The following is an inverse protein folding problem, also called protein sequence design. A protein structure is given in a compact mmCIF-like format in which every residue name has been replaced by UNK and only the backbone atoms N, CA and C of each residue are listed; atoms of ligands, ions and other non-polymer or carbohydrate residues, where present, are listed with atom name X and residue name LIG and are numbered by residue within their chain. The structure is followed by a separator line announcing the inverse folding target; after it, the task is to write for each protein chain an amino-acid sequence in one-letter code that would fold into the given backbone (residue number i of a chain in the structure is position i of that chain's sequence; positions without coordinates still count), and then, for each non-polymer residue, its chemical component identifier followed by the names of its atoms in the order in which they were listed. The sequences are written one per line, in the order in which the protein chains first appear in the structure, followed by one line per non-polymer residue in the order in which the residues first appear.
data_IF_822272728652
#
_entry.id   IF_822272728652
#
_cell.length_a   1.000
_cell.length_b   1.000
_cell.length_c   1.000
_cell.angle_alpha   90.00
_cell.angle_beta   90.00
_cell.angle_gamma   90.00
#
_symmetry.space_group_name_H-M   'P 1'
#
loop_
_entity.id
_entity.type
_entity.pdbx_description
1 polymer ?
#
# COMPACT_ATOMS: atom_id res chain seq x y z
N UNK A 1 -2.35 9.87 -13.41
CA UNK A 1 -1.47 9.17 -12.86
C UNK A 1 -1.43 8.30 -12.38
N UNK A 2 -0.56 6.69 -12.32
CA UNK A 2 -0.83 5.53 -11.71
C UNK A 2 -0.31 5.66 -10.06
N UNK A 3 -0.81 5.67 -9.01
CA UNK A 3 -0.53 5.39 -8.18
C UNK A 3 -0.63 4.49 -7.30
N UNK A 4 0.14 3.72 -6.54
CA UNK A 4 0.28 2.70 -5.74
C UNK A 4 0.41 3.02 -4.42
N UNK A 5 -1.05 2.84 -3.45
CA UNK A 5 -0.96 2.84 -1.68
C UNK A 5 -0.74 2.18 -1.11
N UNK A 6 0.47 1.81 -1.07
CA UNK A 6 0.47 0.52 0.27
C UNK A 6 -0.50 0.74 1.80
N UNK A 7 -1.18 -0.29 2.33
CA UNK A 7 -1.76 0.07 3.97
C UNK A 7 -2.95 0.61 3.72
N UNK A 8 -3.31 1.05 2.62
CA UNK A 8 -5.08 1.53 1.82
C UNK A 8 -5.69 0.98 2.42
N UNK A 9 -6.08 -0.36 3.34
CA UNK A 9 -6.85 -0.94 3.85
C UNK A 9 -7.12 -0.35 5.43
N UNK A 10 -6.38 0.13 5.67
CA UNK A 10 -5.69 1.12 7.20
C UNK A 10 -6.86 2.12 7.21
N UNK A 11 -6.59 2.83 8.66
CA UNK A 11 -7.55 4.25 8.72
C UNK A 11 -6.64 5.49 7.76
N UNK A 12 -5.53 5.56 7.97
CA UNK A 12 -5.30 6.79 7.16
C UNK A 12 -5.11 6.63 5.66
N UNK A 13 -4.42 5.25 5.10
CA UNK A 13 -4.17 4.88 4.06
C UNK A 13 -5.61 4.66 2.94
N UNK A 14 -7.24 4.33 3.66
CA UNK A 14 -8.30 4.60 3.11
C UNK A 14 -8.94 5.99 2.59
N UNK A 15 -8.52 7.32 4.07
CA UNK A 15 -8.90 8.27 3.83
C UNK A 15 -8.19 9.24 2.52
N UNK A 16 -7.10 8.73 2.68
CA UNK A 16 -5.92 9.44 1.51
C UNK A 16 -6.61 8.68 -0.05
N UNK A 17 -7.03 7.53 -0.06
CA UNK A 17 -7.26 7.03 -1.56
C UNK A 17 -8.98 7.70 -1.49
N UNK A 18 -10.01 7.86 -0.52
CA UNK A 18 -10.95 8.38 -0.95
C UNK A 18 -10.62 10.06 -1.32
N UNK A 19 -9.72 10.85 -0.69
CA UNK A 19 -9.53 12.26 -1.02
C UNK A 19 -8.99 12.21 -1.98
N UNK A 20 -7.78 11.57 -2.23
CA UNK A 20 -7.15 11.20 -3.94
C UNK A 20 -8.36 10.87 -5.32
N UNK A 21 -8.74 10.13 -4.99
CA UNK A 21 -10.50 9.52 -5.87
C UNK A 21 -11.33 10.92 -6.36
N UNK A 22 -11.36 12.00 -5.04
CA UNK A 22 -12.31 12.64 -5.13
C UNK A 22 -11.41 13.84 -6.06
N UNK A 23 -10.54 14.77 -5.12
CA UNK A 23 -9.97 15.31 -5.75
C UNK A 23 -9.16 15.53 -7.73
N UNK A 24 -8.83 13.76 -7.77
CA UNK A 24 -7.92 13.67 -9.07
C UNK A 24 -8.92 12.28 -9.40
N UNK A 25 -10.23 12.80 -10.19
CA UNK A 25 -11.05 11.49 -10.57
C UNK A 25 -10.12 10.96 -11.84
N UNK A 26 -9.28 11.57 -12.61
CA UNK A 26 -8.55 11.53 -13.99
C UNK A 26 -7.53 9.96 -13.32
N UNK A 27 -6.77 10.20 -12.09
CA UNK A 27 -5.71 9.17 -11.40
C UNK A 27 -6.12 8.08 -11.07
N UNK A 28 -5.25 6.68 -11.34
CA UNK A 28 -5.84 5.59 -11.56
C UNK A 28 -4.92 5.07 -9.72
N UNK A 29 -5.63 4.45 -8.75
CA UNK A 29 -5.17 4.06 -7.56
C UNK A 29 -4.95 3.06 -7.50
N UNK A 30 -3.84 2.38 -7.24
CA UNK A 30 -3.54 0.64 -6.84
C UNK A 30 -3.64 0.59 -5.40
N UNK A 31 -4.52 -0.04 -4.41
CA UNK A 31 -4.41 -0.09 -3.30
C UNK A 31 -3.77 -1.84 -2.51
N UNK A 32 -2.20 -1.55 -2.62
CA UNK A 32 -2.01 -2.50 -2.12
C UNK A 32 -1.98 -2.53 -0.06
N UNK A 33 -2.42 -4.21 0.41
CA UNK A 33 -2.37 -4.21 1.39
C UNK A 33 -2.31 -5.66 1.73
N UNK A 34 -1.96 -5.55 3.17
CA UNK A 34 -1.96 -7.23 3.43
C UNK A 34 -3.26 -7.64 4.45
N UNK A 35 -3.60 -7.00 4.64
CA UNK A 35 -4.93 -7.60 5.51
C UNK A 35 -4.56 -7.85 6.55
N UNK A 36 -3.51 -6.92 7.69
CA UNK A 36 -3.77 -7.63 8.75
C UNK A 36 -4.55 -7.11 10.05
N UNK A 37 -4.11 -7.11 11.55
CA UNK A 37 -5.19 -6.83 11.84
C UNK A 37 -5.99 -5.59 11.76
N UNK A 38 -5.13 -4.28 11.15
CA UNK A 38 -5.51 -3.38 11.30
C UNK A 38 -6.40 -3.00 9.83
N UNK A 39 -5.88 -3.90 9.04
CA UNK A 39 -6.30 -3.58 7.55
C UNK A 39 -7.80 -4.52 7.82
N UNK A 40 -8.66 -3.61 7.01
CA UNK A 40 -10.01 -3.93 6.57
C UNK A 40 -10.83 -3.60 5.73
N UNK A 41 -11.40 -4.76 4.75
CA UNK A 41 -11.51 -4.19 3.16
C UNK A 41 -13.35 -3.84 3.06
N UNK A 42 -13.55 -3.45 4.30
CA UNK A 42 -15.17 -2.88 4.31
C UNK A 42 -14.84 -1.29 4.15
N UNK A 43 -13.55 -0.97 4.45
CA UNK A 43 -13.26 0.27 4.60
C UNK A 43 -13.40 0.76 3.31
N UNK A 44 -12.70 0.18 2.07
CA UNK A 44 -12.86 0.55 0.98
C UNK A 44 -14.01 0.44 0.20
N UNK A 45 -15.19 -0.43 1.14
CA UNK A 45 -16.46 -0.27 -0.18
C UNK A 45 -16.65 0.48 -0.70
N UNK A 46 -16.57 1.96 -0.36
CA UNK A 46 -16.68 3.16 -1.03
C UNK A 46 -16.31 3.15 -2.47
N UNK A 47 -15.05 2.93 -2.90
CA UNK A 47 -14.80 2.63 -3.97
C UNK A 47 -14.10 1.27 -4.88
N UNK A 48 -14.93 0.21 -4.06
CA UNK A 48 -14.52 -1.01 -4.69
C UNK A 48 -15.17 -1.18 -6.23
N UNK A 49 -16.01 -0.48 -6.34
CA UNK A 49 -16.42 -0.31 -7.52
C UNK A 49 -15.94 0.64 -8.74
N UNK A 50 -15.39 1.02 -8.27
CA UNK A 50 -14.84 2.37 -9.33
C UNK A 50 -13.47 2.05 -10.44
N UNK A 51 -13.34 2.45 -11.76
CA UNK A 51 -13.19 2.07 -12.73
C UNK A 51 -11.54 2.19 -12.62
N UNK A 52 -11.50 3.35 -11.67
CA UNK A 52 -9.82 3.84 -12.04
C UNK A 52 -9.49 3.05 -10.48
N UNK A 53 -9.89 2.44 -9.26
CA UNK A 53 -9.40 1.50 -8.22
C UNK A 53 -9.35 -0.04 -8.37
N UNK A 54 -8.45 -0.22 -8.16
CA UNK A 54 -7.57 -1.66 -7.74
C UNK A 54 -7.31 -2.01 -6.85
N UNK A 55 -8.20 -3.32 -5.69
CA UNK A 55 -7.52 -3.64 -4.81
C UNK A 55 -6.57 -5.06 -4.67
N UNK A 56 -5.05 -4.84 -4.12
CA UNK A 56 -4.25 -6.32 -4.58
C UNK A 56 -3.99 -6.60 -3.15
N UNK A 57 -4.09 -7.94 -2.38
CA UNK A 57 -3.91 -8.42 -1.33
C UNK A 57 -2.61 -9.00 -1.43
N UNK A 58 -1.71 -7.61 -0.93
CA UNK A 58 -0.11 -8.30 -0.87
C UNK A 58 0.57 -8.12 0.12
N UNK A 59 1.68 -8.50 0.39
CA UNK A 59 2.79 -8.63 1.62
C UNK A 59 4.04 -7.57 1.06
N UNK A 60 4.06 -6.08 1.65
CA UNK A 60 5.61 -5.18 0.97
C UNK A 60 6.55 -5.85 1.00
N UNK A 61 6.75 -7.04 2.12
CA UNK A 61 7.94 -7.85 2.31
C UNK A 61 8.48 -8.79 1.33
N UNK A 62 7.41 -9.28 0.24
CA UNK A 62 7.20 -9.95 -0.99
C UNK A 62 7.85 -9.54 -1.87
N UNK A 63 9.11 -9.30 -2.02
CA UNK A 63 10.00 -8.77 -3.38
C UNK A 63 9.23 -9.17 -4.80
N UNK A 64 9.49 -11.00 -4.64
CA UNK A 64 9.15 -11.02 -6.06
C UNK A 64 7.70 -10.53 -6.36
N UNK A 65 6.69 -10.38 -5.34
CA UNK A 65 5.46 -9.88 -5.70
C UNK A 65 4.94 -8.50 -6.52
N UNK A 66 6.07 -7.79 -4.98
CA UNK A 66 6.23 -6.38 -5.32
C UNK A 66 6.52 -5.81 -6.76
N UNK A 67 7.58 -6.65 -7.16
CA UNK A 67 8.38 -6.71 -8.73
C UNK A 67 7.07 -6.87 -9.69
N UNK A 68 6.46 -7.60 -9.75
CA UNK A 68 5.42 -8.66 -10.37
C UNK A 68 4.71 -6.94 -10.66
N UNK A 69 3.64 -6.62 -9.23
CA UNK A 69 2.81 -5.11 -9.18
C UNK A 69 3.33 -4.39 -10.06
N UNK A 70 4.59 -3.80 -9.74
CA UNK A 70 5.57 -2.20 -10.57
C UNK A 70 5.56 -2.60 -11.97
N UNK A 71 5.69 -4.42 -12.55
CA UNK A 71 5.71 -4.41 -13.78
C UNK A 71 4.58 -4.50 -14.23
N UNK A 72 3.60 -5.43 -13.64
CA UNK A 72 2.15 -4.92 -14.02
C UNK A 72 1.62 -3.73 -14.37
N UNK A 73 1.74 -2.78 -13.44
CA UNK A 73 0.84 -1.34 -12.94
C UNK A 73 1.65 -0.84 -13.91
N UNK A 74 2.86 -0.34 -13.69
CA UNK A 74 3.67 1.05 -14.05
C UNK A 74 3.34 2.12 -13.42
N UNK A 75 3.65 1.80 -11.94
CA UNK A 75 3.08 3.06 -11.15
C UNK A 75 3.97 4.24 -11.59
N UNK A 76 3.17 6.13 -11.62
CA UNK A 76 4.08 6.79 -11.40
C UNK A 76 4.63 7.31 -10.24
N UNK A 77 3.72 7.11 -9.02
CA UNK A 77 4.29 7.34 -7.59
C UNK A 77 3.50 6.26 -6.85
N UNK A 78 4.58 6.23 -5.74
CA UNK A 78 3.96 5.34 -4.49
C UNK A 78 3.85 5.78 -3.42
N UNK A 79 2.72 5.82 -2.51
CA UNK A 79 2.59 5.95 -1.25
C UNK A 79 2.29 4.70 0.02
N UNK A 80 3.77 5.01 0.36
CA UNK A 80 3.39 3.93 1.49
C UNK A 80 3.07 4.53 3.15
N UNK A 81 1.72 3.40 3.36
CA UNK A 81 1.39 3.81 4.84
C UNK A 81 1.63 2.43 5.53
N UNK A 82 1.76 1.01 4.74
CA UNK A 82 2.14 -0.38 5.22
C UNK A 82 2.70 0.27 6.19
N UNK A 83 2.15 -0.12 7.79
CA UNK A 83 3.46 -0.20 8.78
C UNK A 83 2.30 -1.36 9.82
N UNK A 84 3.41 -1.77 10.52
CA UNK A 84 3.01 -1.84 12.07
C UNK A 84 3.03 -0.69 13.13
N UNK A 85 1.85 0.00 13.83
CA UNK A 85 1.69 1.14 14.14
C UNK A 85 1.62 1.05 15.61
N UNK A 86 0.94 -0.12 16.44
CA UNK A 86 0.67 -0.06 17.51
C UNK A 86 1.68 -0.04 18.64
N UNK A 87 2.24 0.80 19.55
CA UNK A 87 3.17 0.65 20.35
C UNK A 87 3.22 -0.37 21.19
N UNK A 88 2.16 -0.74 21.70
CA UNK A 88 1.78 -1.72 22.97
C UNK A 88 2.46 -3.01 22.31
N UNK A 89 2.14 -2.89 21.10
CA UNK A 89 2.32 -4.29 20.24
C UNK A 89 4.06 -4.26 19.56
N UNK A 90 4.40 -3.05 19.75
CA UNK A 90 6.01 -3.22 19.52
C UNK A 90 6.68 -3.36 20.48
N UNK A 91 6.34 -3.47 22.14
CA UNK A 91 6.89 -3.72 23.38
C UNK A 91 7.01 -5.35 23.64
N UNK A 92 5.91 -6.11 22.37
CA UNK A 92 5.46 -7.37 23.15
C UNK A 92 6.29 -8.27 22.01
N UNK A 93 6.35 -7.86 20.61
CA UNK A 93 6.69 -8.36 19.78
C UNK A 93 7.27 -7.03 18.89
N UNK A 94 8.80 -6.74 19.25
CA UNK A 94 9.46 -6.05 18.03
C UNK A 94 9.61 -6.66 16.62
N UNK A 95 9.31 -7.69 16.48
CA UNK A 95 10.10 -8.78 14.94
C UNK A 95 9.34 -7.83 13.77
N UNK A 96 7.85 -8.42 14.08
CA UNK A 96 7.37 -7.66 13.10
C UNK A 96 7.32 -6.03 12.79
N UNK A 97 7.89 -5.34 14.16
CA UNK A 97 7.99 -4.02 12.80
C UNK A 97 8.99 -3.84 12.46
N UNK A 98 9.91 -4.08 13.08
CA UNK A 98 11.42 -4.41 11.67
C UNK A 98 11.20 -4.79 10.56
N UNK A 99 10.33 -6.27 10.73
CA UNK A 99 9.86 -7.13 9.03
C UNK A 99 8.99 -5.61 8.42
N UNK A 100 8.06 -5.52 8.62
CA UNK A 100 7.40 -4.65 8.09
C UNK A 100 8.03 -3.11 7.63
N UNK A 101 8.05 -2.30 8.69
CA UNK A 101 8.41 -1.03 8.85
C UNK A 101 9.84 -0.71 8.18
N UNK A 102 10.92 -1.32 8.15
CA UNK A 102 11.81 -1.45 7.82
C UNK A 102 12.39 -2.63 6.87
N UNK A 103 12.29 -3.95 6.54
CA UNK A 103 12.67 -4.56 5.84
C UNK A 103 11.65 -4.35 4.72
N UNK A 104 9.97 -4.05 4.68
CA UNK A 104 8.90 -3.92 3.65
C UNK A 104 9.38 -2.82 2.96
N UNK A 105 10.05 -1.81 3.59
CA UNK A 105 10.21 -0.22 3.23
C UNK A 105 11.05 -0.47 2.16
N UNK A 106 12.57 -1.42 3.08
CA UNK A 106 13.55 -1.39 1.36
C UNK A 106 13.34 -2.43 0.46
N UNK A 107 12.22 -3.20 0.48
CA UNK A 107 11.74 -3.79 -0.99
C UNK A 107 11.21 -2.62 -1.68
N UNK A 108 10.20 -1.62 -0.65
CA UNK A 108 9.33 -0.78 -2.06
C UNK A 108 10.49 0.33 -2.71
N UNK A 109 11.45 0.68 -1.86
CA UNK A 109 12.56 1.42 -2.13
C UNK A 109 13.21 1.13 -3.64
N UNK A 110 13.71 -0.67 -3.24
CA UNK A 110 14.21 -1.24 -4.21
C UNK A 110 13.46 -1.54 -5.60
N UNK A 111 12.20 -1.50 -4.80
CA UNK A 111 11.24 -1.42 -6.77
C UNK A 111 11.58 0.08 -7.48
N UNK A 112 10.73 0.98 -6.40
CA UNK A 112 11.24 2.62 -6.79
C UNK A 112 12.22 2.79 -7.72
N UNK A 113 14.10 2.25 -7.00
CA UNK A 113 14.54 2.46 -7.62
C UNK A 113 14.98 1.56 -9.12
N UNK A 114 14.52 0.41 -9.02
CA UNK A 114 14.50 -0.77 -10.27
C UNK A 114 13.62 -0.46 -11.39
N UNK A 115 12.67 0.66 -11.52
CA UNK A 115 11.69 0.79 -12.12
C UNK A 115 11.49 2.00 -12.40
N UNK A 116 12.26 3.31 -12.07
CA UNK A 116 12.35 4.45 -12.01
C UNK A 116 11.59 5.45 -11.42
N UNK A 117 10.79 4.97 -10.36
CA UNK A 117 10.26 5.92 -9.68
C UNK A 117 11.14 7.02 -9.22
N UNK A 118 10.57 8.57 -9.51
CA UNK A 118 11.47 9.52 -8.85
C UNK A 118 11.07 10.29 -7.22
#
# INVERSE_FOLDING_TARGET
MNIVVTGGAGFIGSNFIFYMMKQHPDDRIVCLDKLTYAGNLSTLEPVMDSPNFRFVKMDICDRTAVYGLFEEEHPDVVVNFAAESHVDRSIENPEIFLQTNIIGTSVLMDACRKYGIQ
#
